data_IF_130715862325
#
_entry.id   IF_130715862325
#
_cell.length_a   1.000
_cell.length_b   1.000
_cell.length_c   1.000
_cell.angle_alpha   90.00
_cell.angle_beta   90.00
_cell.angle_gamma   90.00
#
_symmetry.space_group_name_H-M   'P 1'
#
loop_
_entity.id
_entity.type
_entity.pdbx_description
1 polymer ?
#
# COMPACT_ATOMS: atom_id res chain seq x y z
N UNK A 1 26.86 -0.31 -13.22
CA UNK A 1 26.97 0.67 -12.45
C UNK A 1 28.07 1.73 -11.62
N UNK A 2 28.10 2.81 -12.03
CA UNK A 2 28.83 3.46 -11.66
C UNK A 2 29.50 3.79 -10.48
N UNK A 3 30.21 4.26 -10.02
CA UNK A 3 30.64 4.78 -8.33
C UNK A 3 29.49 6.36 -7.79
N UNK A 4 28.86 7.43 -9.16
CA UNK A 4 27.83 7.81 -8.72
C UNK A 4 26.50 7.03 -8.68
N UNK A 5 26.02 6.28 -9.23
CA UNK A 5 24.98 5.46 -9.00
C UNK A 5 24.78 4.90 -7.65
N UNK A 6 26.48 4.31 -6.81
CA UNK A 6 26.18 3.36 -5.37
C UNK A 6 26.35 4.64 -4.55
N UNK A 7 26.57 6.26 -4.84
CA UNK A 7 26.59 7.31 -3.88
C UNK A 7 24.91 8.05 -4.29
N UNK A 8 24.35 7.67 -4.91
CA UNK A 8 22.93 8.33 -4.93
C UNK A 8 22.45 6.65 -4.62
N UNK A 9 22.02 6.02 -4.58
CA UNK A 9 21.63 4.72 -4.08
C UNK A 9 22.15 5.00 -2.67
N UNK A 10 23.22 5.18 -2.20
CA UNK A 10 23.54 5.51 -0.27
C UNK A 10 22.69 6.62 0.40
N UNK A 11 22.84 7.37 -0.28
CA UNK A 11 22.66 8.68 -0.12
C UNK A 11 20.34 8.69 0.30
N UNK A 12 20.09 8.00 -0.89
CA UNK A 12 18.59 8.15 -1.03
C UNK A 12 18.30 6.63 0.34
N UNK A 13 18.82 5.76 0.29
CA UNK A 13 18.38 5.13 1.57
C UNK A 13 18.40 5.67 2.71
N UNK A 14 20.00 6.58 2.94
CA UNK A 14 19.72 7.13 4.09
C UNK A 14 18.95 8.05 5.03
N UNK A 15 17.79 8.59 3.30
CA UNK A 15 17.12 10.07 3.48
C UNK A 15 15.85 9.02 3.89
N UNK A 16 15.40 7.77 3.14
CA UNK A 16 14.46 6.96 3.55
C UNK A 16 13.77 6.20 5.09
N UNK A 17 15.30 5.95 4.97
CA UNK A 17 15.37 5.40 6.83
C UNK A 17 15.24 6.71 8.12
N UNK A 18 15.82 7.76 7.83
CA UNK A 18 16.02 8.96 7.99
C UNK A 18 14.44 9.11 8.72
N UNK A 19 13.55 9.19 7.60
CA UNK A 19 12.12 9.68 8.05
C UNK A 19 11.66 8.41 8.01
N UNK A 20 11.79 7.43 8.54
CA UNK A 20 11.32 6.52 8.43
C UNK A 20 10.97 6.40 10.31
N UNK A 21 12.14 6.83 10.71
CA UNK A 21 12.83 7.04 12.42
C UNK A 21 11.71 8.08 12.89
N UNK A 22 11.57 9.27 12.17
CA UNK A 22 11.24 10.23 12.31
C UNK A 22 9.39 10.18 12.40
N UNK A 23 8.89 9.54 11.20
CA UNK A 23 7.40 8.98 11.44
C UNK A 23 7.46 8.17 11.95
N UNK A 24 7.96 7.53 12.97
CA UNK A 24 7.77 6.52 14.17
C UNK A 24 7.45 7.90 15.24
N UNK A 25 8.21 8.89 15.54
CA UNK A 25 7.65 10.01 16.59
C UNK A 25 7.08 11.03 16.05
N UNK A 26 7.21 11.27 15.16
CA UNK A 26 5.81 12.62 14.55
C UNK A 26 4.95 12.42 13.67
N UNK A 27 3.94 13.26 13.69
CA UNK A 27 2.87 13.21 12.29
C UNK A 27 4.13 14.02 11.22
N UNK A 28 3.95 13.45 9.97
CA UNK A 28 4.38 14.11 8.51
C UNK A 28 4.46 15.69 8.46
N UNK A 29 3.33 16.52 9.25
CA UNK A 29 3.40 17.81 8.91
C UNK A 29 4.16 18.34 9.95
N UNK A 30 4.99 17.28 11.34
CA UNK A 30 5.86 18.08 12.06
C UNK A 30 7.17 17.94 11.63
N UNK A 31 7.36 16.90 10.32
CA UNK A 31 8.77 16.52 10.17
C UNK A 31 9.16 17.78 9.33
N UNK A 32 10.70 18.11 9.94
CA UNK A 32 11.37 19.60 9.12
C UNK A 32 12.50 19.00 8.37
N UNK A 33 12.71 19.12 6.88
CA UNK A 33 13.91 18.84 6.30
C UNK A 33 15.03 19.07 7.04
N UNK A 34 15.68 20.12 8.04
CA UNK A 34 16.35 20.37 8.68
C UNK A 34 16.86 18.96 9.63
N UNK A 35 16.30 18.41 10.08
CA UNK A 35 16.17 17.77 11.26
C UNK A 35 16.01 16.40 10.48
N UNK A 36 15.19 16.13 9.41
CA UNK A 36 15.86 14.75 8.67
C UNK A 36 17.38 14.89 8.11
N UNK A 37 17.80 15.95 7.49
CA UNK A 37 19.11 15.98 7.27
C UNK A 37 20.30 15.75 8.02
N UNK A 38 19.89 16.21 9.43
CA UNK A 38 20.57 16.11 10.22
C UNK A 38 20.69 14.32 10.90
N UNK A 39 19.86 13.79 11.15
CA UNK A 39 19.53 12.44 11.06
C UNK A 39 20.16 11.56 9.78
N UNK A 40 20.08 11.83 8.56
CA UNK A 40 20.35 11.21 7.54
C UNK A 40 22.08 11.26 7.31
N UNK A 41 22.70 12.48 8.12
CA UNK A 41 24.16 12.63 8.10
C UNK A 41 24.50 13.51 6.56
N UNK A 42 23.38 14.02 6.40
CA UNK A 42 23.46 14.58 5.05
C UNK A 42 23.53 16.29 4.66
N UNK A 43 23.64 17.22 3.50
CA UNK A 43 23.53 18.42 3.65
C UNK A 43 22.14 18.40 3.14
N UNK A 44 21.35 19.78 3.19
CA UNK A 44 19.78 20.06 2.45
C UNK A 44 19.83 20.49 1.12
N UNK A 45 21.23 20.74 0.62
CA UNK A 45 21.24 20.67 -0.76
C UNK A 45 21.22 19.55 -1.71
N UNK A 46 22.28 18.44 -1.17
CA UNK A 46 21.69 17.21 -1.21
C UNK A 46 20.32 16.59 -1.12
N UNK A 47 19.66 16.98 0.10
CA UNK A 47 17.98 16.57 0.03
C UNK A 47 17.29 17.43 -1.09
N UNK A 48 17.43 18.48 -1.24
CA UNK A 48 17.06 18.94 -2.06
C UNK A 48 17.55 18.76 -3.50
N UNK A 49 18.24 17.76 -3.85
CA UNK A 49 18.82 17.20 -5.46
C UNK A 49 17.45 15.77 -5.11
N UNK A 50 17.19 15.31 -4.49
CA UNK A 50 16.19 13.96 -4.64
C UNK A 50 14.79 14.44 -4.51
N UNK A 51 14.82 15.41 -3.74
CA UNK A 51 13.41 15.64 -3.22
C UNK A 51 12.58 16.88 -2.96
N UNK A 52 11.68 17.93 -3.32
CA UNK A 52 11.38 18.94 -3.49
C UNK A 52 11.36 19.49 -2.32
N UNK A 53 10.62 19.01 -1.31
CA UNK A 53 10.15 18.49 0.26
C UNK A 53 9.74 17.64 1.10
N UNK A 54 9.38 17.46 1.82
CA UNK A 54 9.08 16.52 2.89
C UNK A 54 7.92 15.53 2.59
N UNK A 55 7.02 16.19 1.59
CA UNK A 55 5.61 15.63 1.11
C UNK A 55 6.12 14.73 -0.11
N UNK A 56 6.83 15.16 -0.98
CA UNK A 56 7.28 14.78 -1.81
C UNK A 56 7.95 13.55 -1.62
N UNK A 57 9.19 13.08 -0.68
CA UNK A 57 9.41 12.44 -0.25
C UNK A 57 8.42 11.37 0.35
N UNK A 58 8.11 11.60 1.28
CA UNK A 58 6.72 10.58 1.73
C UNK A 58 5.72 10.40 0.59
N UNK A 59 5.21 11.00 -0.26
CA UNK A 59 4.37 10.48 -1.56
C UNK A 59 5.51 9.40 -2.35
N UNK A 60 6.79 9.65 -2.45
CA UNK A 60 7.91 8.49 -3.13
C UNK A 60 7.61 6.95 -2.23
N UNK A 61 7.88 7.41 -1.30
CA UNK A 61 7.77 6.03 0.08
C UNK A 61 6.04 5.67 0.23
N UNK A 62 5.04 6.49 -0.32
CA UNK A 62 3.98 5.75 -0.24
C UNK A 62 3.28 5.11 -1.45
N UNK A 63 4.44 5.53 -2.65
CA UNK A 63 4.03 4.66 -3.68
C UNK A 63 4.93 3.91 -3.88
N UNK A 64 6.02 3.58 -3.33
CA UNK A 64 7.01 2.23 -3.47
C UNK A 64 6.28 1.37 -2.24
N UNK A 65 5.50 1.68 -1.32
CA UNK A 65 4.97 1.03 -0.56
C UNK A 65 3.71 0.04 -0.94
N UNK A 66 2.72 0.87 -1.67
CA UNK A 66 1.40 0.53 -2.46
C UNK A 66 2.07 -0.77 -3.60
N UNK A 67 3.25 0.18 -4.61
CA UNK A 67 3.59 -1.18 -5.43
C UNK A 67 4.08 -1.87 -4.80
N UNK A 68 5.41 -2.22 -3.49
CA UNK A 68 5.65 -3.65 -3.00
C UNK A 68 4.62 -4.46 -2.63
N UNK A 69 2.92 -4.29 -2.14
CA UNK A 69 2.07 -4.43 -1.85
C UNK A 69 1.25 -4.87 -3.03
N UNK A 70 1.11 -4.18 -4.52
CA UNK A 70 0.63 -4.76 -5.08
C UNK A 70 1.25 -6.05 -5.83
N UNK A 71 2.59 -5.88 -5.92
CA UNK A 71 3.73 -6.78 -6.40
C UNK A 71 4.06 -7.94 -5.82
N UNK A 72 3.74 -7.98 -4.34
CA UNK A 72 3.40 -9.25 -3.47
C UNK A 72 1.93 -10.47 -3.84
N UNK A 73 1.23 -9.51 -4.51
CA UNK A 73 -0.16 -9.94 -5.03
C UNK A 73 0.45 -10.95 -6.50
N UNK A 74 -0.13 -12.21 -6.49
CA UNK A 74 -0.08 -13.35 -7.60
C UNK A 74 -0.66 -11.89 -8.82
N UNK A 75 -0.23 -12.79 -10.41
CA UNK A 75 -1.19 -11.50 -11.21
C UNK A 75 -2.23 -11.79 -11.13
N UNK A 76 -3.33 -11.14 -10.88
CA UNK A 76 -4.90 -11.26 -10.86
C UNK A 76 -5.56 -10.95 -12.26
N UNK A 77 -6.49 -11.59 -12.51
CA UNK A 77 -7.06 -11.51 -13.59
C UNK A 77 -8.31 -11.26 -13.26
N UNK A 78 -9.24 -10.91 -13.86
CA UNK A 78 -10.59 -9.83 -13.85
C UNK A 78 -11.78 -11.20 -13.45
N UNK A 79 -11.44 -12.54 -13.97
CA UNK A 79 -12.04 -13.59 -13.33
C UNK A 79 -11.97 -14.20 -11.92
N UNK A 80 -10.70 -13.68 -11.53
CA UNK A 80 -10.35 -14.35 -9.68
C UNK A 80 -11.14 -13.24 -8.96
N UNK A 81 -11.32 -12.18 -9.36
CA UNK A 81 -12.67 -11.25 -8.63
C UNK A 81 -13.82 -11.37 -8.50
N UNK A 82 -13.94 -12.25 -9.06
CA UNK A 82 -15.28 -13.20 -9.52
C UNK A 82 -15.94 -14.27 -9.03
N UNK A 83 -14.63 -15.22 -9.29
CA UNK A 83 -14.40 -16.58 -9.07
C UNK A 83 -14.06 -17.21 -8.15
N UNK A 84 -12.96 -16.49 -7.51
CA UNK A 84 -12.17 -16.46 -6.40
C UNK A 84 -11.80 -15.62 -5.35
N UNK A 85 -13.06 -15.09 -4.69
CA UNK A 85 -13.18 -14.46 -3.84
C UNK A 85 -12.53 -14.53 -2.24
N UNK A 86 -12.23 -15.97 -2.42
CA UNK A 86 -11.92 -16.29 -1.30
C UNK A 86 -10.25 -16.36 -1.03
N UNK A 87 -9.66 -17.06 -2.04
CA UNK A 87 -8.33 -16.54 -2.75
C UNK A 87 -7.78 -15.39 -2.56
N UNK A 88 -8.83 -14.44 -2.87
CA UNK A 88 -8.37 -13.04 -3.11
C UNK A 88 -8.36 -12.49 -1.88
N UNK A 89 -8.96 -12.38 -0.97
CA UNK A 89 -9.41 -12.01 0.07
C UNK A 89 -7.65 -12.73 0.74
N UNK A 90 -7.23 -13.64 0.93
CA UNK A 90 -6.60 -14.23 1.51
C UNK A 90 -5.25 -13.88 0.78
N UNK A 91 -5.14 -13.53 -0.34
CA UNK A 91 -3.48 -12.85 -0.78
C UNK A 91 -3.61 -11.19 -0.55
N UNK A 92 -4.53 -10.57 -0.53
CA UNK A 92 -4.30 -9.55 0.03
C UNK A 92 -4.56 -9.50 1.61
N UNK A 93 -4.67 -10.58 2.38
CA UNK A 93 -4.34 -10.38 4.01
C UNK A 93 -2.79 -10.59 3.96
N UNK A 94 -2.32 -11.37 3.35
CA UNK A 94 -1.12 -12.00 3.07
C UNK A 94 -0.42 -10.57 2.87
N UNK A 95 -0.42 -9.99 2.17
CA UNK A 95 0.03 -8.89 1.60
C UNK A 95 0.47 -7.58 1.94
N UNK A 96 -0.81 -7.38 2.99
CA UNK A 96 -1.17 -6.40 3.83
C UNK A 96 -0.05 -6.63 5.43
N UNK A 97 -0.34 -8.28 5.57
CA UNK A 97 0.49 -8.74 7.59
C UNK A 97 1.67 -8.63 6.53
N UNK A 98 2.56 -9.01 5.49
CA UNK A 98 3.80 -8.88 4.90
C UNK A 98 5.02 -7.74 5.28
N UNK A 99 3.74 -6.19 5.35
CA UNK A 99 4.56 -4.96 5.16
C UNK A 99 3.66 -4.14 6.24
N UNK A 100 3.20 -5.20 7.22
CA UNK A 100 2.60 -4.17 8.42
C UNK A 100 2.99 -3.52 9.00
N UNK A 101 4.37 -3.39 9.65
CA UNK A 101 5.43 -2.06 10.39
C UNK A 101 5.24 -0.88 9.05
N UNK A 102 5.63 -1.35 8.21
CA UNK A 102 5.51 -0.15 7.37
C UNK A 102 4.93 0.91 6.76
N UNK A 103 3.49 0.33 6.85
CA UNK A 103 2.58 0.64 6.04
C UNK A 103 1.88 1.63 7.46
N UNK A 104 1.93 0.68 9.11
CA UNK A 104 1.44 1.64 10.05
C UNK A 104 2.31 3.38 10.10
N UNK A 105 3.04 3.06 9.42
CA UNK A 105 4.65 4.12 9.85
C UNK A 105 4.01 5.00 8.96
N UNK A 106 4.10 4.87 7.71
CA UNK A 106 4.01 5.46 6.26
C UNK A 106 2.64 6.41 6.70
N UNK A 107 1.40 5.48 6.47
CA UNK A 107 0.84 6.26 6.06
C UNK A 107 -0.08 6.35 7.82
N UNK A 108 0.97 6.56 8.74
CA UNK A 108 -0.04 7.15 10.39
C UNK A 108 -0.41 8.26 10.14
N UNK A 109 -1.56 8.37 10.70
CA UNK A 109 -2.24 10.12 11.16
C UNK A 109 -3.47 10.40 9.90
N UNK A 110 -2.80 11.64 9.67
CA UNK A 110 -3.84 12.37 8.42
C UNK A 110 -4.03 11.52 7.04
N UNK A 111 -2.73 10.67 6.72
CA UNK A 111 -2.57 9.95 5.91
C UNK A 111 -3.18 8.30 5.75
N UNK A 112 -3.74 8.62 6.73
CA UNK A 112 -4.16 6.71 7.00
C UNK A 112 -5.40 6.07 5.48
N UNK A 113 -6.06 7.12 5.44
CA UNK A 113 -6.97 7.13 4.55
C UNK A 113 -6.50 7.02 3.07
N UNK A 114 -5.34 7.24 2.89
CA UNK A 114 -4.81 7.18 1.44
C UNK A 114 -4.49 5.75 0.98
N UNK A 115 -3.85 5.10 1.93
CA UNK A 115 -3.39 3.92 1.36
C UNK A 115 -4.35 2.84 0.62
N UNK A 116 -5.17 2.58 1.11
CA UNK A 116 -6.39 1.56 0.34
C UNK A 116 -6.87 2.06 -0.82
N UNK A 117 -7.21 2.92 -1.21
CA UNK A 117 -7.56 3.71 -1.74
C UNK A 117 -6.39 4.05 -3.29
N UNK A 118 -5.15 3.71 -2.76
CA UNK A 118 -4.34 3.68 -3.67
C UNK A 118 -4.10 2.47 -4.28
N UNK A 119 -3.88 1.76 -3.24
CA UNK A 119 -3.66 0.18 -3.32
C UNK A 119 -5.05 -0.37 -4.94
N UNK A 120 -6.29 -0.32 -4.11
CA UNK A 120 -7.27 -0.33 -4.79
C UNK A 120 -6.76 0.00 -6.44
N UNK A 121 -6.85 1.18 -6.49
CA UNK A 121 -6.74 1.86 -7.91
C UNK A 121 -5.60 1.08 -8.15
N UNK A 122 -4.46 0.84 -7.88
CA UNK A 122 -3.36 0.13 -8.63
C UNK A 122 -3.65 -1.54 -8.96
N UNK A 123 -4.57 -1.96 -7.99
CA UNK A 123 -4.83 -3.28 -8.35
C UNK A 123 -5.64 -3.53 -9.67
N UNK A 124 -6.93 -2.14 -10.09
CA UNK A 124 -7.73 -1.82 -10.77
C UNK A 124 -7.05 -1.83 -12.21
N UNK A 125 -5.62 -1.34 -12.11
CA UNK A 125 -4.81 -1.26 -13.46
C UNK A 125 -4.28 -1.68 -13.64
N UNK A 126 -3.45 -2.67 -12.41
CA UNK A 126 -3.06 -4.09 -13.32
C UNK A 126 -4.30 -5.06 -14.24
N UNK A 127 -5.59 -5.27 -13.79
CA UNK A 127 -6.26 -5.93 -14.09
C UNK A 127 -6.45 -5.45 -15.68
N UNK A 128 -7.21 -4.15 -15.56
CA UNK A 128 -7.30 -3.26 -16.97
C UNK A 128 -6.05 -3.30 -18.15
N UNK A 129 -4.81 -3.66 -17.38
CA UNK A 129 -4.01 -3.80 -18.57
C UNK A 129 -4.02 -5.35 -19.43
N UNK A 130 -4.50 -6.25 -18.14
CA UNK A 130 -4.67 -7.42 -18.81
C UNK A 130 -6.08 -7.96 -19.45
N UNK A 131 -7.02 -6.71 -19.19
CA UNK A 131 -8.27 -6.71 -19.50
C UNK A 131 -9.26 -5.53 -19.33
N UNK A 132 -9.41 -5.11 -20.38
CA UNK A 132 -9.61 -3.71 -20.59
C UNK A 132 -10.94 -3.65 -19.99
N UNK A 133 -11.77 -4.96 -20.64
CA UNK A 133 -13.51 -4.58 -20.00
C UNK A 133 -13.74 -4.96 -18.73
N UNK A 134 -12.86 -5.31 -17.71
CA UNK A 134 -12.97 -4.25 -16.40
C UNK A 134 -13.19 -3.08 -15.87
N UNK A 135 -12.52 -1.73 -16.53
CA UNK A 135 -13.37 -1.29 -16.54
C UNK A 135 -14.80 -0.72 -16.87
N UNK A 136 -15.10 -1.42 -17.33
CA UNK A 136 -16.85 -1.08 -17.64
C UNK A 136 -17.56 -2.07 -16.93
N UNK A 137 -16.85 -2.64 -16.36
CA UNK A 137 -17.50 -4.24 -15.29
C UNK A 137 -17.83 -3.59 -14.25
N UNK A 138 -18.92 -3.31 -13.55
CA UNK A 138 -19.58 -2.12 -12.09
C UNK A 138 -19.06 -3.49 -11.34
N UNK A 139 -20.07 -4.95 -11.28
CA UNK A 139 -20.23 -5.92 -10.68
C UNK A 139 -18.70 -6.10 -10.14
N UNK A 140 -17.50 -6.57 -10.92
CA UNK A 140 -16.03 -6.50 -10.67
C UNK A 140 -15.72 -5.77 -10.16
N UNK A 141 -15.55 -4.51 -10.26
CA UNK A 141 -15.47 -3.31 -9.33
C UNK A 141 -15.79 -3.27 -7.92
N UNK A 142 -17.12 -3.40 -7.57
CA UNK A 142 -17.83 -3.28 -6.39
C UNK A 142 -17.27 -4.58 -5.44
N UNK A 143 -17.45 -5.73 -6.05
CA UNK A 143 -16.43 -7.03 -5.35
C UNK A 143 -15.03 -6.97 -5.31
N UNK A 144 -14.33 -6.32 -6.32
CA UNK A 144 -12.43 -5.74 -5.81
C UNK A 144 -12.83 -4.71 -4.42
N UNK A 145 -13.64 -3.85 -5.06
CA UNK A 145 -13.93 -2.47 -3.53
C UNK A 145 -13.82 -3.22 -2.39
N UNK A 146 -14.73 -3.96 -2.12
CA UNK A 146 -15.56 -4.98 -1.21
C UNK A 146 -14.45 -5.70 -0.43
N UNK A 147 -13.54 -6.33 -1.19
CA UNK A 147 -12.57 -7.17 -0.61
C UNK A 147 -11.61 -6.43 -0.22
N UNK A 148 -10.76 -5.20 -1.26
CA UNK A 148 -9.52 -4.64 -0.85
C UNK A 148 -9.98 -3.73 0.28
N UNK A 149 -10.96 -3.34 0.77
CA UNK A 149 -11.41 -2.04 1.65
C UNK A 149 -11.60 -3.31 3.24
N UNK A 150 -12.78 -4.04 3.11
CA UNK A 150 -13.31 -5.09 3.86
C UNK A 150 -11.44 -5.79 4.45
N UNK A 151 -10.20 -6.25 3.95
CA UNK A 151 -9.55 -7.04 3.88
C UNK A 151 -8.66 -6.34 4.86
N UNK A 152 -8.48 -4.60 3.97
CA UNK A 152 -7.68 -3.66 4.85
C UNK A 152 -8.62 -3.06 6.50
N UNK A 153 -9.64 -2.81 6.41
CA UNK A 153 -10.46 -2.85 7.71
C UNK A 153 -10.23 -3.46 8.92
N UNK A 154 -10.24 -5.01 8.50
CA UNK A 154 -10.16 -5.81 9.45
C UNK A 154 -8.27 -6.01 9.48
N UNK A 155 -7.66 -6.14 8.52
CA UNK A 155 -6.33 -6.14 9.18
C UNK A 155 -5.79 -5.05 10.28
N UNK A 156 -6.42 -4.06 10.24
CA UNK A 156 -6.17 -2.95 10.96
C UNK A 156 -6.69 -2.70 12.62
N UNK A 157 -7.90 -3.72 12.15
CA UNK A 157 -8.71 -3.70 13.41
C UNK A 157 -8.68 -4.69 14.31
N UNK A 158 -8.71 -5.44 13.60
CA UNK A 158 -8.56 -7.56 14.21
C UNK A 158 -7.40 -8.20 14.26
N UNK A 159 -6.52 -7.69 12.91
CA UNK A 159 -5.25 -8.41 13.04
C UNK A 159 -4.75 -9.02 14.25
N UNK A 160 -4.36 -9.89 14.64
CA UNK A 160 -4.23 -11.47 16.11
C UNK A 160 -5.12 -11.16 17.01
N UNK A 161 -6.58 -10.65 16.53
CA UNK A 161 -8.14 -10.82 17.46
C UNK A 161 -8.56 -12.18 16.92
N UNK A 162 -8.40 -12.90 15.58
CA UNK A 162 -9.16 -14.10 15.37
C UNK A 162 -8.15 -15.02 14.07
N UNK A 163 -8.30 -16.02 14.35
CA UNK A 163 -7.95 -17.25 13.47
C UNK A 163 -8.13 -16.89 11.74
N UNK A 164 -6.66 -16.06 11.03
CA UNK A 164 -6.84 -15.56 10.10
C UNK A 164 -7.39 -16.46 8.75
N UNK A 165 -7.34 -17.90 9.22
CA UNK A 165 -8.30 -18.67 7.99
C UNK A 165 -10.01 -18.26 8.49
N UNK A 166 -10.03 -17.95 9.46
CA UNK A 166 -11.80 -17.83 9.84
C UNK A 166 -12.22 -16.99 9.62
N UNK A 167 -11.11 -15.92 9.46
CA UNK A 167 -11.21 -14.45 9.19
C UNK A 167 -11.40 -14.18 7.56
N UNK A 168 -10.24 -14.66 6.31
CA UNK A 168 -10.55 -15.32 5.02
C UNK A 168 -12.05 -15.60 4.75
N UNK A 169 -12.07 -16.84 5.24
CA UNK A 169 -13.29 -17.25 4.66
C UNK A 169 -14.53 -16.50 5.09
N UNK A 170 -14.91 -15.48 6.28
CA UNK A 170 -15.78 -14.49 6.51
C UNK A 170 -15.50 -13.38 5.02
N UNK A 171 -14.33 -13.56 5.61
CA UNK A 171 -14.59 -11.48 4.57
C UNK A 171 -14.67 -12.25 2.59
N UNK A 172 -14.48 -13.88 2.68
CA UNK A 172 -14.60 -14.30 1.17
C UNK A 172 -16.60 -14.42 1.07
N UNK A 173 -17.05 -15.03 1.90
CA UNK A 173 -18.63 -15.11 1.96
C UNK A 173 -19.43 -13.61 1.85
N UNK A 174 -18.96 -12.83 2.04
CA UNK A 174 -19.71 -11.57 1.77
C UNK A 174 -19.38 -11.19 1.09
N UNK A 175 -18.21 -11.02 0.14
CA UNK A 175 -17.78 -10.46 -1.58
C UNK A 175 -18.68 -11.52 -1.71
N UNK A 176 -18.75 -13.35 -2.00
CA UNK A 176 -19.65 -13.84 -2.58
C UNK A 176 -21.35 -13.37 -2.68
N UNK A 177 -21.80 -13.30 -1.82
CA UNK A 177 -22.57 -12.59 -1.24
C UNK A 177 -23.11 -11.39 -2.22
N UNK A 178 -22.13 -10.31 -1.61
CA UNK A 178 -22.07 -9.15 -3.00
C UNK A 178 -22.41 -9.60 -3.87
N UNK A 179 -21.57 -10.26 -4.93
CA UNK A 179 -21.98 -10.92 -6.45
C UNK A 179 -22.93 -11.45 -6.51
N UNK A 180 -24.52 -11.86 -5.99
CA UNK A 180 -25.44 -12.27 -6.09
C UNK A 180 -26.54 -11.16 -5.53
N UNK A 181 -26.52 -9.74 -5.53
CA UNK A 181 -26.98 -9.17 -5.39
C UNK A 181 -27.37 -8.19 -6.97
N UNK A 182 -28.22 -9.01 -7.63
CA UNK A 182 -28.38 -8.56 -8.97
C UNK A 182 -29.30 -7.17 -8.73
N UNK A 183 -28.63 -5.60 -9.78
CA UNK A 183 -29.17 -5.01 -9.80
C UNK A 183 -29.77 -5.15 -11.42
#
# INVERSE_FOLDING_TARGET
>A
MGFLDIRIEKTERAIKQAFMELRREKPVEKIRVKELCDRACINKSTFYAHYQDIYALANAMEDEMVHAVVESLPRLTASDVSERTEWLAREMFRAFTAHQAEISVLFSGSRQGLFINRVEQAMRQCIAQTDPTFETDVVRKVVLSFCVQGCYYTFTTYCGQMDEKRLVTLLASIARAAQRIRM
#
